data_IF_923931661902
#
_entry.id   IF_923931661902
#
_cell.length_a   1.000
_cell.length_b   1.000
_cell.length_c   1.000
_cell.angle_alpha   90.00
_cell.angle_beta   90.00
_cell.angle_gamma   90.00
#
_symmetry.space_group_name_H-M   'P 1'
#
loop_
_entity.id
_entity.type
_entity.pdbx_description
1 polymer ?
#
# COMPACT_ATOMS: atom_id res chain seq x y z
N UNK A 1 -5.92 8.67 -6.90
CA UNK A 1 -5.24 7.92 -8.51
C UNK A 1 -5.46 5.88 -8.15
N UNK A 2 -5.62 4.85 -9.20
CA UNK A 2 -5.44 4.05 -9.55
C UNK A 2 -4.48 2.86 -9.85
N UNK A 3 -4.26 1.68 -9.22
CA UNK A 3 -3.23 1.00 -9.74
C UNK A 3 -3.85 -0.29 -9.82
N UNK A 4 -2.80 -1.24 -10.51
CA UNK A 4 -2.93 -2.80 -10.47
C UNK A 4 -1.22 -3.77 -9.84
N UNK A 5 -0.56 -2.79 -9.59
CA UNK A 5 0.47 -3.56 -9.02
C UNK A 5 1.17 -2.58 -7.76
N UNK A 6 2.07 -3.73 -6.74
CA UNK A 6 2.41 -2.77 -6.01
C UNK A 6 4.15 -3.21 -5.63
N UNK A 7 4.78 -2.17 -5.15
CA UNK A 7 6.25 -3.48 -4.78
C UNK A 7 6.02 -2.95 -3.16
N UNK A 8 6.05 -3.62 -2.10
CA UNK A 8 6.43 -3.35 -0.77
C UNK A 8 7.64 -4.07 -0.10
N UNK A 9 9.04 -3.35 -0.08
CA UNK A 9 10.06 -3.95 0.62
C UNK A 9 10.83 -5.37 -0.77
N UNK A 10 10.54 -4.54 -1.39
CA UNK A 10 10.70 -5.53 -2.82
C UNK A 10 9.90 -6.86 -3.14
N UNK A 11 8.98 -7.15 -2.47
CA UNK A 11 7.87 -7.67 -2.60
C UNK A 11 7.28 -7.27 -3.78
N UNK A 12 6.93 -7.51 -5.22
CA UNK A 12 6.04 -7.62 -5.67
C UNK A 12 4.55 -8.37 -5.72
N UNK A 13 3.55 -7.36 -5.57
CA UNK A 13 1.94 -7.78 -5.42
C UNK A 13 1.57 -7.87 -6.49
N UNK A 14 0.75 -8.36 -6.98
CA UNK A 14 -0.47 -7.92 -8.51
C UNK A 14 -1.62 -7.85 -7.48
N UNK A 15 -2.37 -6.52 -7.34
CA UNK A 15 -3.67 -6.40 -7.01
C UNK A 15 -4.12 -5.13 -7.26
N UNK A 16 -5.71 -4.96 -7.70
CA UNK A 16 -6.19 -3.56 -8.28
C UNK A 16 -6.46 -3.07 -6.70
N UNK A 17 -6.31 -1.44 -6.57
CA UNK A 17 -7.00 -0.41 -5.70
C UNK A 17 -6.84 0.96 -6.35
N UNK A 18 -7.10 1.79 -5.26
CA UNK A 18 -7.27 3.00 -5.41
C UNK A 18 -5.66 3.85 -4.51
N UNK A 19 -5.05 4.58 -4.58
CA UNK A 19 -3.92 5.51 -3.91
C UNK A 19 -4.38 6.88 -3.79
N UNK A 20 -4.23 7.86 -2.65
CA UNK A 20 -3.80 9.17 -2.80
C UNK A 20 -2.86 9.70 -1.69
N UNK A 21 -2.06 10.54 -2.56
CA UNK A 21 -0.56 10.89 -1.50
C UNK A 21 -1.32 12.26 -0.90
N UNK A 22 -1.11 12.67 0.11
CA UNK A 22 -1.34 13.96 0.55
C UNK A 22 0.07 14.48 1.95
N UNK A 23 0.58 15.26 1.49
CA UNK A 23 1.82 15.34 1.75
C UNK A 23 2.92 14.36 1.79
N UNK A 24 3.04 13.84 2.50
CA UNK A 24 4.32 12.35 2.77
C UNK A 24 3.26 11.00 3.47
N UNK A 25 1.88 11.51 3.83
CA UNK A 25 0.65 10.45 3.95
C UNK A 25 0.89 10.00 2.61
N UNK A 26 0.55 8.41 2.51
CA UNK A 26 -0.47 7.63 1.55
C UNK A 26 -1.37 7.17 1.96
N UNK A 27 -2.48 7.42 1.43
CA UNK A 27 -3.21 6.43 1.64
C UNK A 27 -3.81 5.49 0.32
N UNK A 28 -3.75 3.90 0.78
CA UNK A 28 -4.35 3.05 -0.10
C UNK A 28 -5.49 2.63 0.62
N UNK A 29 -5.97 1.93 -0.90
CA UNK A 29 -7.78 1.37 -0.73
C UNK A 29 -7.89 0.23 -1.84
N UNK A 30 -8.15 -0.68 -1.50
CA UNK A 30 -7.98 -1.86 -1.86
C UNK A 30 -9.06 -3.36 -1.49
N UNK A 31 -9.65 -4.23 -2.33
CA UNK A 31 -10.36 -5.35 -1.67
C UNK A 31 -9.36 -6.60 -1.87
N UNK A 32 -7.92 -6.64 -2.30
CA UNK A 32 -7.16 -7.55 -2.32
C UNK A 32 -6.52 -7.60 -0.67
N UNK A 33 -7.19 -9.62 -0.76
CA UNK A 33 -6.74 -10.08 0.50
C UNK A 33 -5.28 -10.08 0.42
N UNK A 34 -4.73 -10.48 -0.22
CA UNK A 34 -3.02 -10.28 -0.40
C UNK A 34 -2.34 -9.46 0.28
N UNK A 35 -2.76 -7.67 -0.30
CA UNK A 35 -2.43 -6.52 -0.03
C UNK A 35 -2.76 -6.59 2.10
N UNK A 36 -3.74 -6.56 1.98
CA UNK A 36 -4.37 -6.76 3.14
C UNK A 36 -3.52 -7.68 4.18
N UNK A 37 -3.44 -9.02 3.96
CA UNK A 37 -2.54 -9.51 4.90
C UNK A 37 -1.51 -9.33 5.22
N UNK A 38 -0.54 -8.74 3.73
CA UNK A 38 0.66 -8.41 3.81
C UNK A 38 1.32 -7.44 5.23
N UNK A 39 0.15 -6.32 4.77
CA UNK A 39 0.68 -4.69 5.86
C UNK A 39 0.12 -4.90 7.45
N UNK A 40 -0.82 -6.36 7.42
CA UNK A 40 -1.32 -6.64 8.99
C UNK A 40 -0.09 -7.50 8.87
N UNK A 41 0.99 -8.58 8.56
CA UNK A 41 2.00 -8.72 8.95
C UNK A 41 3.07 -7.73 9.54
N UNK A 42 3.14 -6.54 8.42
CA UNK A 42 4.35 -5.15 8.89
C UNK A 42 3.83 -4.60 10.09
N UNK A 43 2.63 -4.73 9.95
CA UNK A 43 2.32 -3.83 11.61
C UNK A 43 2.70 -4.28 12.78
N UNK A 44 2.96 -5.82 12.89
CA UNK A 44 3.71 -6.37 13.62
C UNK A 44 4.79 -6.52 14.03
N UNK A 45 5.79 -6.10 12.62
CA UNK A 45 7.65 -6.28 12.97
C UNK A 45 7.42 -4.83 13.11
N UNK A 46 6.35 -3.23 13.15
CA UNK A 46 7.44 -2.36 13.44
C UNK A 46 8.34 -1.77 12.01
N UNK A 47 8.64 -2.38 11.01
CA UNK A 47 9.56 -2.02 10.19
C UNK A 47 9.03 -0.94 9.14
N UNK A 48 10.14 0.10 8.59
CA UNK A 48 10.14 0.95 7.49
C UNK A 48 9.13 0.25 5.87
N UNK A 49 8.36 0.88 5.43
CA UNK A 49 7.90 0.34 4.19
C UNK A 49 8.75 1.58 3.04
N UNK A 50 9.27 0.64 2.40
CA UNK A 50 9.66 1.18 0.60
C UNK A 50 8.54 0.66 -0.32
N UNK A 51 7.75 1.63 -0.92
CA UNK A 51 6.53 1.22 -1.81
C UNK A 51 6.57 1.99 -2.98
N UNK A 52 6.18 1.52 -4.14
CA UNK A 52 6.30 1.82 -5.51
C UNK A 52 4.87 1.47 -5.98
N UNK A 53 4.15 2.43 -6.33
CA UNK A 53 2.88 1.73 -7.05
C UNK A 53 3.06 1.90 -8.38
N UNK A 54 2.09 1.12 -9.56
CA UNK A 54 2.13 1.08 -10.77
C UNK A 54 0.97 0.73 -11.06
N UNK A 55 0.75 1.41 -12.58
CA UNK A 55 -0.54 1.31 -13.51
C UNK A 55 0.16 0.47 -14.47
N UNK A 56 -0.13 -0.56 -15.27
CA UNK A 56 0.13 -1.50 -16.00
C UNK A 56 1.21 -1.21 -16.02
N UNK A 57 2.80 -1.15 -17.10
CA UNK A 57 4.09 -1.03 -17.21
C UNK A 57 4.89 0.92 -16.29
N UNK A 58 3.82 0.85 -16.28
CA UNK A 58 4.72 2.86 -15.63
C UNK A 58 4.58 2.70 -14.10
N UNK A 59 5.32 3.41 -13.56
CA UNK A 59 5.86 3.23 -12.08
C UNK A 59 4.79 5.30 -11.68
N UNK A 60 3.96 5.26 -10.66
CA UNK A 60 2.83 6.20 -10.41
C UNK A 60 3.60 6.70 -9.35
N UNK A 61 3.96 6.04 -8.42
CA UNK A 61 4.83 6.57 -6.89
C UNK A 61 5.54 5.55 -6.48
N UNK A 62 6.76 6.57 -5.72
CA UNK A 62 7.80 5.40 -5.16
C UNK A 62 8.73 6.17 -3.97
N UNK A 63 8.31 5.93 -2.90
CA UNK A 63 8.34 6.47 -1.76
C UNK A 63 8.95 5.43 -0.71
N UNK A 64 9.64 6.18 0.21
CA UNK A 64 11.07 5.26 0.82
C UNK A 64 10.23 5.87 2.29
N UNK A 65 10.98 4.68 3.71
CA UNK A 65 11.25 4.90 4.81
C UNK A 65 9.83 5.10 5.62
N UNK A 66 8.76 5.18 4.64
CA UNK A 66 7.18 4.67 5.32
C UNK A 66 7.08 4.11 6.89
N UNK A 67 6.06 4.67 7.38
CA UNK A 67 5.67 3.89 8.49
C UNK A 67 4.26 3.66 8.26
N UNK A 68 3.96 2.32 8.89
CA UNK A 68 2.37 1.68 8.75
C UNK A 68 1.83 2.95 9.72
N UNK A 69 0.89 3.56 9.75
CA UNK A 69 0.45 4.45 10.66
C UNK A 69 -0.94 3.80 10.99
N UNK A 70 -2.39 3.32 10.11
CA UNK A 70 -3.14 2.74 10.37
C UNK A 70 -3.91 1.56 9.12
N UNK A 71 -3.86 0.73 9.77
CA UNK A 71 -4.98 -0.62 8.96
C UNK A 71 -6.71 -0.50 9.01
N UNK A 72 -7.60 -0.87 8.46
CA UNK A 72 -8.83 -0.92 9.01
C UNK A 72 -9.19 -1.34 7.61
N UNK A 73 -10.53 -2.39 7.71
CA UNK A 73 -10.99 -3.14 6.94
C UNK A 73 -12.67 -2.55 7.06
N UNK A 74 -13.02 -1.87 5.78
CA UNK A 74 -14.55 -1.81 6.06
C UNK A 74 -15.43 -2.00 4.20
N UNK A 75 -16.01 -3.01 4.89
CA UNK A 75 -17.42 -3.05 3.47
C UNK A 75 -16.42 -4.09 2.43
N UNK A 76 -15.66 -4.69 3.26
CA UNK A 76 -14.79 -5.44 2.17
C UNK A 76 -13.44 -5.20 1.73
N UNK A 77 -13.36 -3.97 2.06
CA UNK A 77 -11.84 -3.27 1.33
C UNK A 77 -10.78 -2.94 2.85
N UNK A 78 -9.19 -2.99 2.38
CA UNK A 78 -8.38 -2.41 3.64
C UNK A 78 -8.29 -0.99 2.96
N UNK A 79 -8.19 -0.38 4.10
CA UNK A 79 -7.82 0.98 3.95
C UNK A 79 -6.42 0.97 5.00
N UNK A 80 -5.42 1.71 3.85
CA UNK A 80 -4.07 1.42 4.83
C UNK A 80 -3.34 2.71 4.58
N UNK A 81 -3.37 3.41 5.70
CA UNK A 81 -2.07 4.68 5.62
C UNK A 81 -0.78 4.65 6.00
N UNK A 82 -0.25 5.21 5.46
CA UNK A 82 1.36 5.42 5.61
C UNK A 82 2.23 6.97 5.65
N UNK A 83 3.16 7.17 6.55
CA UNK A 83 3.43 8.48 6.84
C UNK A 83 4.83 8.49 7.16
#
# INVERSE_FOLDING_TARGET
MVFDKISVNTQMIEAEGQFTQEDRAIRLTTSAGSIGQYFNQLELTDEKVDMIIYKDDHERLNEKELSLDTITVVGGNYRIQLV
#
